data_IF_448494175707
#
_entry.id   IF_448494175707
#
_cell.length_a   1.000
_cell.length_b   1.000
_cell.length_c   1.000
_cell.angle_alpha   90.00
_cell.angle_beta   90.00
_cell.angle_gamma   90.00
#
_symmetry.space_group_name_H-M   'P 1'
#
loop_
_entity.id
_entity.type
_entity.pdbx_description
1 polymer ?
#
# COMPACT_ATOMS: atom_id res chain seq x y z
N UNK A 1 15.41 -0.76 19.13
CA UNK A 1 15.97 -0.02 17.64
C UNK A 1 15.84 -0.85 16.34
N UNK A 2 14.86 -0.41 15.80
CA UNK A 2 14.27 -1.31 14.71
C UNK A 2 15.54 -1.56 13.40
N UNK A 3 15.81 -2.18 12.84
CA UNK A 3 17.06 -2.27 12.17
C UNK A 3 16.14 -2.10 10.31
N UNK A 4 16.96 -2.06 9.25
CA UNK A 4 17.11 -2.46 7.60
C UNK A 4 17.44 -3.65 7.27
N UNK A 5 16.60 -4.97 7.73
CA UNK A 5 17.06 -6.14 7.22
C UNK A 5 17.62 -6.46 5.77
N UNK A 6 16.66 -6.02 4.49
CA UNK A 6 17.24 -5.89 3.63
C UNK A 6 16.81 -4.83 2.76
N UNK A 7 17.40 -4.10 1.34
CA UNK A 7 16.94 -3.28 1.02
C UNK A 7 17.53 -3.32 -1.01
N UNK A 8 16.55 -2.92 -1.59
CA UNK A 8 16.44 -2.96 -3.25
C UNK A 8 16.35 -1.42 -3.34
N UNK A 9 17.49 -0.53 -3.34
CA UNK A 9 16.79 0.56 -4.46
C UNK A 9 16.42 1.83 -3.37
N UNK A 10 15.22 1.57 -3.13
CA UNK A 10 13.97 2.52 -2.72
C UNK A 10 13.45 1.13 -2.15
N UNK A 11 13.26 0.60 -1.72
CA UNK A 11 12.11 -0.40 -1.15
C UNK A 11 13.24 -1.16 0.10
N UNK A 12 12.75 -1.61 1.48
CA UNK A 12 13.42 -2.23 2.20
C UNK A 12 12.49 -2.65 3.17
N UNK A 13 13.01 -3.98 3.77
CA UNK A 13 12.30 -4.26 4.87
C UNK A 13 12.86 -4.64 6.17
N UNK A 14 11.92 -4.28 7.19
CA UNK A 14 12.40 -4.30 8.59
C UNK A 14 12.63 -5.78 9.03
N UNK A 15 13.44 -5.90 10.53
CA UNK A 15 13.64 -7.48 10.90
C UNK A 15 12.08 -7.78 11.42
N UNK A 16 10.97 -7.00 11.29
CA UNK A 16 9.47 -7.58 11.65
C UNK A 16 9.39 -7.98 10.33
N UNK A 17 9.65 -7.72 9.29
CA UNK A 17 9.19 -8.40 8.12
C UNK A 17 8.05 -7.51 7.48
N UNK A 18 8.03 -6.18 7.97
CA UNK A 18 7.46 -4.34 7.58
C UNK A 18 8.15 -4.35 6.48
N UNK A 19 7.38 -3.71 5.33
CA UNK A 19 7.56 -3.48 4.07
C UNK A 19 7.62 -2.22 3.73
N UNK A 20 8.50 -1.25 3.14
CA UNK A 20 8.74 0.23 3.36
C UNK A 20 8.95 0.76 2.18
N UNK A 21 8.38 1.76 1.21
CA UNK A 21 8.96 2.26 0.38
C UNK A 21 9.44 3.81 0.29
N UNK A 22 10.26 4.35 0.08
CA UNK A 22 10.97 5.86 0.03
C UNK A 22 10.50 6.59 -1.56
N UNK A 23 9.79 7.17 -1.15
CA UNK A 23 9.18 8.22 -2.18
C UNK A 23 9.68 9.15 -2.38
N UNK A 24 9.33 9.91 -3.92
CA UNK A 24 9.45 11.37 -3.86
C UNK A 24 11.49 11.13 -4.66
N UNK A 25 11.83 12.21 -4.83
CA UNK A 25 12.85 12.83 -5.38
C UNK A 25 14.00 12.59 -4.02
N UNK A 26 15.18 12.23 -4.24
CA UNK A 26 16.35 11.98 -3.28
C UNK A 26 16.55 13.02 -2.39
N UNK A 27 16.88 14.36 -2.63
CA UNK A 27 16.65 15.12 -1.88
C UNK A 27 14.67 15.68 -0.63
N UNK A 28 13.99 15.40 -1.71
CA UNK A 28 12.74 15.50 -0.75
C UNK A 28 12.38 14.39 -0.86
N UNK A 29 12.38 13.17 0.14
CA UNK A 29 11.69 12.34 -0.30
C UNK A 29 10.67 11.98 1.52
N UNK A 30 10.19 10.32 1.50
CA UNK A 30 9.38 10.26 2.48
C UNK A 30 8.95 8.75 2.36
N UNK A 31 9.12 8.37 3.55
CA UNK A 31 8.75 6.66 3.90
C UNK A 31 7.28 6.73 3.78
N UNK A 32 6.66 5.67 3.26
CA UNK A 32 5.22 4.83 3.02
C UNK A 32 5.56 3.47 3.51
N UNK A 33 4.90 2.92 4.55
CA UNK A 33 4.62 1.38 4.92
C UNK A 33 3.58 0.80 3.97
N UNK A 34 4.09 0.00 3.02
CA UNK A 34 3.37 -1.18 2.36
C UNK A 34 3.60 -2.42 2.89
N UNK A 35 1.92 -2.53 2.79
CA UNK A 35 1.08 -3.69 3.27
C UNK A 35 1.41 -4.96 2.58
N UNK A 36 1.62 -6.23 2.74
CA UNK A 36 1.50 -7.18 1.91
C UNK A 36 0.40 -7.86 2.01
N UNK A 37 -0.10 -8.62 0.92
CA UNK A 37 -1.10 -9.17 0.67
C UNK A 37 -1.16 -10.18 0.59
N UNK A 38 -0.13 -11.23 1.05
CA UNK A 38 0.34 -12.82 0.95
C UNK A 38 1.37 -12.75 2.14
N UNK A 39 1.34 -13.27 3.39
CA UNK A 39 2.28 -13.78 4.31
C UNK A 39 3.33 -14.71 3.29
N UNK A 40 4.68 -14.69 4.12
CA UNK A 40 5.50 -15.75 3.60
C UNK A 40 6.43 -15.72 2.21
N UNK A 41 6.35 -14.81 2.04
CA UNK A 41 6.73 -14.25 0.76
C UNK A 41 8.23 -13.54 1.01
N UNK A 42 9.39 -14.23 0.13
CA UNK A 42 10.81 -13.62 0.54
C UNK A 42 10.48 -12.03 0.06
N UNK A 43 10.80 -11.36 0.52
CA UNK A 43 11.31 -9.56 0.09
C UNK A 43 11.63 -9.64 -1.83
N UNK A 44 12.17 -10.30 -2.66
CA UNK A 44 12.37 -10.43 -3.88
C UNK A 44 11.16 -10.67 -4.71
N UNK A 45 10.44 -11.96 -3.89
CA UNK A 45 9.12 -12.07 -4.11
C UNK A 45 8.19 -10.91 -4.20
N UNK A 46 8.18 -10.75 -3.08
CA UNK A 46 7.33 -9.05 -3.47
C UNK A 46 7.44 -8.38 -4.26
N UNK A 47 8.62 -7.92 -4.66
CA UNK A 47 8.98 -6.55 -5.30
C UNK A 47 8.72 -7.48 -6.70
N UNK A 48 9.18 -8.22 -7.34
CA UNK A 48 8.79 -9.26 -8.50
C UNK A 48 7.50 -9.09 -8.92
N UNK A 49 7.11 -9.75 -8.11
CA UNK A 49 5.44 -9.81 -8.36
C UNK A 49 4.86 -8.63 -7.82
N UNK A 50 4.92 -7.54 -7.04
CA UNK A 50 4.43 -6.56 -6.70
C UNK A 50 3.30 -6.66 -5.57
N UNK A 51 3.85 -7.44 -4.91
CA UNK A 51 2.67 -8.32 -3.18
C UNK A 51 2.48 -7.51 -2.56
N UNK A 52 2.36 -6.29 -3.14
CA UNK A 52 2.13 -4.74 -1.87
C UNK A 52 1.31 -3.98 -2.47
N UNK A 53 0.65 -3.01 -1.45
CA UNK A 53 -0.41 -1.71 -1.35
C UNK A 53 -0.02 -1.18 -0.18
N UNK A 54 -0.08 0.05 -0.21
CA UNK A 54 0.34 1.35 0.49
C UNK A 54 -1.02 1.12 1.68
N UNK A 55 -0.09 0.95 3.01
CA UNK A 55 -1.32 1.16 3.88
C UNK A 55 -1.58 2.41 4.39
N UNK A 56 -1.52 3.42 4.07
CA UNK A 56 -1.31 5.03 4.23
C UNK A 56 -0.71 5.45 5.57
N UNK A 57 0.32 4.63 5.91
CA UNK A 57 1.34 5.10 7.12
C UNK A 57 2.67 5.86 6.56
N UNK A 58 2.54 7.03 6.33
CA UNK A 58 3.75 7.80 5.98
C UNK A 58 4.45 8.40 7.07
N UNK A 59 5.30 8.37 6.50
CA UNK A 59 6.55 9.48 7.34
C UNK A 59 6.66 11.18 7.53
N UNK A 60 7.44 11.74 7.84
CA UNK A 60 7.68 13.18 8.01
C UNK A 60 8.43 13.53 6.63
N UNK A 61 9.04 14.30 5.79
CA UNK A 61 10.04 14.57 4.86
C UNK A 61 11.27 14.55 5.05
N UNK A 62 11.97 13.85 3.98
CA UNK A 62 13.39 14.19 4.59
C UNK A 62 14.41 14.67 3.43
N UNK A 63 15.90 15.37 4.17
CA UNK A 63 16.72 15.97 2.56
C UNK A 63 17.30 15.11 2.06
N UNK A 64 17.23 14.01 2.34
CA UNK A 64 18.19 12.66 1.99
C UNK A 64 17.84 11.45 1.98
N UNK A 65 17.52 10.55 1.26
CA UNK A 65 17.41 9.02 1.32
C UNK A 65 18.31 8.57 2.29
N UNK A 66 19.65 8.62 2.51
CA UNK A 66 20.21 8.48 3.60
C UNK A 66 19.42 8.94 5.08
N UNK A 67 19.36 10.41 5.07
CA UNK A 67 18.66 10.54 6.28
C UNK A 67 17.56 10.08 6.49
N UNK A 68 16.43 9.37 5.80
CA UNK A 68 15.61 8.71 6.01
C UNK A 68 15.55 7.35 6.27
N UNK A 69 16.73 6.73 5.88
CA UNK A 69 17.34 5.60 6.52
C UNK A 69 17.93 5.57 8.27
N UNK A 70 18.68 6.51 7.88
CA UNK A 70 19.41 6.75 9.66
C UNK A 70 17.94 7.36 10.42
N UNK A 71 16.81 8.12 10.18
CA UNK A 71 15.90 8.05 11.25
C UNK A 71 15.01 6.87 11.37
N UNK A 72 15.00 6.16 10.44
CA UNK A 72 14.29 5.20 10.26
C UNK A 72 14.96 3.66 11.31
N UNK A 73 15.99 3.83 11.25
CA UNK A 73 16.67 3.00 11.97
C UNK A 73 17.22 3.12 13.23
N UNK A 74 17.23 4.19 13.38
CA UNK A 74 17.37 5.21 15.07
C UNK A 74 15.86 5.48 15.85
N UNK A 75 14.73 5.45 15.02
CA UNK A 75 13.47 5.08 15.64
C UNK A 75 12.88 6.61 15.92
N UNK A 76 13.34 7.88 14.56
CA UNK A 76 13.24 8.53 14.87
C UNK A 76 12.32 9.42 13.91
N UNK A 77 11.11 8.75 13.55
CA UNK A 77 10.42 9.03 12.23
C UNK A 77 8.96 8.94 13.09
N UNK A 78 8.50 9.98 12.53
CA UNK A 78 7.27 10.50 12.80
C UNK A 78 6.29 10.15 11.66
N UNK A 79 5.54 9.21 12.10
CA UNK A 79 4.03 8.24 11.45
C UNK A 79 2.68 9.61 11.32
N UNK A 80 2.87 9.53 10.29
CA UNK A 80 1.09 10.32 10.15
C UNK A 80 0.47 9.33 9.15
N UNK A 81 -1.26 9.17 9.18
CA UNK A 81 -2.00 8.33 7.78
C UNK A 81 -2.17 9.75 6.77
N UNK A 82 -2.23 8.93 5.26
CA UNK A 82 -2.16 9.78 4.43
C UNK A 82 -3.54 9.01 3.74
N UNK A 83 -5.01 9.79 4.17
CA UNK A 83 -6.31 8.71 4.08
C UNK A 83 -6.16 8.54 2.41
N UNK A 84 -5.56 9.47 1.62
CA UNK A 84 -5.53 8.87 -0.08
C UNK A 84 -4.80 7.77 0.20
N UNK A 85 -3.44 7.60 -0.02
CA UNK A 85 -2.98 6.17 0.34
C UNK A 85 -3.26 5.20 0.71
N UNK A 86 -4.25 5.75 2.12
CA UNK A 86 -4.79 4.25 2.49
C UNK A 86 -6.12 3.79 1.92
N UNK A 87 -7.00 4.69 0.90
CA UNK A 87 -8.18 4.19 0.47
C UNK A 87 -7.81 3.56 -1.12
N UNK A 88 -6.75 4.37 -1.36
CA UNK A 88 -6.16 3.44 -2.66
C UNK A 88 -5.82 1.94 -2.08
N UNK A 89 -5.01 1.63 -1.50
CA UNK A 89 -4.28 0.44 -0.55
C UNK A 89 -5.61 -0.34 -0.58
N UNK A 90 -6.37 -0.30 0.11
CA UNK A 90 -7.75 -0.38 0.56
C UNK A 90 -8.30 -0.90 -0.96
N UNK A 91 -8.61 0.03 -1.71
CA UNK A 91 -9.15 -0.38 -3.52
C UNK A 91 -8.14 -1.50 -4.08
N UNK A 92 -7.03 -1.40 -3.92
CA UNK A 92 -6.00 -2.44 -4.61
C UNK A 92 -6.39 -3.72 -3.79
N UNK A 93 -6.39 -3.47 -2.58
CA UNK A 93 -6.48 -4.71 -1.75
C UNK A 93 -8.16 -5.26 -2.67
N UNK A 94 -9.15 -4.80 -2.50
CA UNK A 94 -10.18 -5.11 -3.05
C UNK A 94 -10.87 -5.74 -4.32
N UNK A 95 -9.77 -4.88 -5.44
CA UNK A 95 -9.64 -5.29 -6.59
C UNK A 95 -9.00 -6.68 -7.07
N UNK A 96 -8.14 -7.16 -6.41
CA UNK A 96 -7.18 -7.83 -6.67
C UNK A 96 -7.78 -9.34 -7.56
N UNK A 97 -7.43 -9.38 -8.32
CA UNK A 97 -7.33 -10.68 -9.04
C UNK A 97 -5.86 -11.59 -8.91
N UNK A 98 -6.03 -12.96 -9.15
CA UNK A 98 -5.40 -13.69 -9.03
C UNK A 98 -4.49 -14.13 -9.88
N UNK A 99 -4.89 -13.00 -11.59
CA UNK A 99 -4.11 -13.09 -12.33
C UNK A 99 -3.38 -11.08 -12.30
N UNK A 100 -3.93 -10.45 -11.08
CA UNK A 100 -3.81 -8.87 -12.11
C UNK A 100 -2.48 -8.52 -11.76
N UNK A 101 -1.39 -9.00 -10.74
CA UNK A 101 0.01 -8.86 -10.23
C UNK A 101 0.80 -9.90 -11.16
N UNK A 102 0.52 -9.63 -12.38
CA UNK A 102 1.67 -10.73 -13.05
C UNK A 102 2.95 -9.79 -13.75
N UNK A 103 3.75 -9.47 -13.23
CA UNK A 103 4.83 -8.54 -13.89
C UNK A 103 4.98 -8.66 -15.43
N UNK A 104 4.93 -7.25 -15.83
CA UNK A 104 5.18 -7.10 -17.14
C UNK A 104 5.96 -7.98 -17.68
N UNK A 105 7.33 -8.48 -16.82
CA UNK A 105 8.19 -9.13 -17.60
C UNK A 105 7.59 -10.55 -18.10
N UNK A 106 7.11 -10.60 -17.18
CA UNK A 106 6.28 -12.46 -17.17
C UNK A 106 4.95 -12.63 -18.45
N UNK A 107 4.58 -11.10 -18.76
CA UNK A 107 3.70 -11.56 -19.06
C UNK A 107 4.30 -11.40 -20.62
N UNK A 108 4.90 -10.86 -20.92
CA UNK A 108 6.32 -10.22 -22.38
C UNK A 108 6.76 -12.13 -22.67
N UNK A 109 7.28 -12.34 -21.70
CA UNK A 109 7.80 -13.64 -21.52
C UNK A 109 6.90 -14.61 -22.01
N UNK A 110 5.62 -14.61 -21.92
CA UNK A 110 4.45 -15.78 -22.49
C UNK A 110 4.04 -15.43 -23.80
N UNK A 111 4.24 -14.26 -24.11
CA UNK A 111 4.29 -13.53 -25.22
C UNK A 111 4.97 -14.20 -26.24
N UNK A 112 6.47 -13.87 -25.78
CA UNK A 112 7.44 -14.50 -26.54
C UNK A 112 7.51 -16.14 -26.58
N UNK A 113 6.45 -17.03 -26.13
CA UNK A 113 6.63 -17.95 -25.94
C UNK A 113 7.48 -18.60 -25.12
N UNK A 114 8.02 -17.99 -24.07
CA UNK A 114 8.94 -18.30 -23.14
C UNK A 114 8.11 -19.14 -22.08
N UNK A 115 8.80 -19.88 -21.07
CA UNK A 115 8.08 -20.87 -19.79
C UNK A 115 8.00 -19.59 -18.66
N UNK A 116 6.93 -19.41 -18.39
CA UNK A 116 6.90 -18.80 -17.32
C UNK A 116 6.68 -19.22 -15.97
N UNK A 117 7.46 -18.43 -15.23
CA UNK A 117 7.30 -19.07 -13.91
C UNK A 117 5.98 -18.89 -13.00
N UNK A 118 5.70 -19.99 -12.68
CA UNK A 118 4.94 -20.04 -11.91
C UNK A 118 4.46 -19.04 -10.59
N UNK A 119 3.34 -18.07 -9.95
CA UNK A 119 3.49 -17.77 -9.17
C UNK A 119 3.69 -18.38 -7.81
N UNK A 120 4.55 -17.83 -6.78
CA UNK A 120 5.15 -18.82 -5.98
C UNK A 120 4.29 -18.70 -4.39
N UNK A 121 3.30 -18.15 -4.89
CA UNK A 121 2.49 -19.00 -3.81
C UNK A 121 1.37 -19.94 -4.30
N UNK A 122 1.19 -20.49 -5.60
CA UNK A 122 0.98 -21.46 -6.18
C UNK A 122 1.22 -22.93 -5.41
N UNK A 123 0.44 -23.37 -4.37
CA UNK A 123 0.86 -24.58 -4.54
C UNK A 123 0.90 -24.52 -2.63
N UNK A 124 1.18 -23.30 -2.01
CA UNK A 124 1.14 -22.69 -0.94
C UNK A 124 -0.34 -22.85 -0.09
N UNK A 125 -0.43 -23.38 1.25
CA UNK A 125 -1.56 -23.30 2.03
C UNK A 125 -1.38 -21.50 2.41
N UNK A 126 -2.60 -21.43 1.83
CA UNK A 126 -2.59 -19.99 2.34
C UNK A 126 -2.69 -19.75 3.46
N UNK A 127 -2.17 -18.80 3.81
CA UNK A 127 -1.98 -18.71 5.65
C UNK A 127 -3.10 -17.05 5.26
N UNK A 128 -4.00 -17.28 6.59
CA UNK A 128 -4.76 -16.16 6.47
C UNK A 128 -4.15 -14.63 6.14
N UNK A 129 -4.97 -13.39 6.18
CA UNK A 129 -4.58 -12.20 5.46
C UNK A 129 -3.88 -11.97 7.27
N UNK A 130 -2.94 -11.53 7.28
CA UNK A 130 -2.35 -10.39 8.31
C UNK A 130 -3.38 -9.31 9.11
N UNK A 131 -4.85 -8.99 8.53
CA UNK A 131 -5.77 -8.53 9.12
C UNK A 131 -6.90 -8.84 8.13
N UNK A 132 -8.09 -8.67 8.95
CA UNK A 132 -9.49 -8.99 8.49
C UNK A 132 -10.13 -7.28 7.49
N UNK A 133 -10.55 -7.44 6.35
CA UNK A 133 -10.92 -6.56 5.61
C UNK A 133 -12.62 -6.79 6.60
N UNK A 134 -13.17 -5.98 7.02
CA UNK A 134 -14.46 -5.72 7.30
C UNK A 134 -15.37 -6.32 5.85
N UNK A 135 -15.44 -6.87 6.16
CA UNK A 135 -16.93 -7.47 5.12
C UNK A 135 -18.04 -6.62 5.44
N UNK A 136 -18.27 -5.98 4.23
CA UNK A 136 -19.78 -5.13 4.24
C UNK A 136 -20.60 -6.27 3.71
N UNK A 137 -21.44 -6.71 4.14
CA UNK A 137 -22.20 -8.30 4.25
C UNK A 137 -23.22 -7.44 3.72
N UNK A 138 -23.28 -6.77 2.54
CA UNK A 138 -24.96 -6.19 1.56
C UNK A 138 -25.76 -7.71 1.54
N UNK A 139 -26.44 -8.09 2.60
CA UNK A 139 -27.77 -8.85 2.90
C UNK A 139 -28.10 -9.56 4.16
N UNK A 140 -28.68 -8.30 5.24
CA UNK A 140 -29.47 -8.74 5.91
C UNK A 140 -30.68 -7.54 5.91
N UNK A 141 -31.84 -7.61 5.19
CA UNK A 141 -33.26 -6.79 5.38
C UNK A 141 -34.20 -6.99 6.51
N UNK A 142 -34.12 -6.31 7.34
CA UNK A 142 -35.43 -5.95 8.06
C UNK A 142 -35.37 -6.51 9.85
N UNK A 143 -35.35 -5.61 11.06
CA UNK A 143 -36.07 -4.23 10.98
C UNK A 143 -35.62 -3.76 12.31
N UNK A 144 -35.75 -2.51 12.18
CA UNK A 144 -35.34 -1.26 13.46
C UNK A 144 -34.68 0.17 13.51
N UNK A 145 -35.11 0.87 12.97
CA UNK A 145 -34.88 2.69 12.72
C UNK A 145 -34.82 3.05 14.40
N UNK A 146 -34.29 4.50 14.73
CA UNK A 146 -33.59 5.23 14.08
C UNK A 146 -32.68 5.74 14.51
N UNK A 147 -31.51 6.14 13.55
CA UNK A 147 -30.71 7.09 13.79
C UNK A 147 -29.33 7.73 13.17
N UNK A 148 -29.59 8.37 12.34
CA UNK A 148 -28.37 9.52 11.99
C UNK A 148 -27.72 9.05 10.22
N UNK A 149 -28.71 9.40 9.33
CA UNK A 149 -28.26 9.88 8.22
C UNK A 149 -26.75 10.83 8.25
N UNK A 150 -25.81 10.40 8.13
CA UNK A 150 -24.64 11.01 7.67
C UNK A 150 -24.58 11.88 6.40
N UNK A 151 -25.24 12.62 6.51
CA UNK A 151 -25.17 13.60 5.25
C UNK A 151 -23.98 14.29 5.08
N UNK A 152 -23.49 13.76 4.12
CA UNK A 152 -21.91 14.16 3.46
C UNK A 152 -22.05 15.42 3.25
N UNK A 153 -21.35 16.46 3.76
CA UNK A 153 -21.36 18.05 3.50
C UNK A 153 -21.25 18.29 2.39
N UNK A 154 -22.67 18.89 1.38
CA UNK A 154 -22.41 19.61 0.26
C UNK A 154 -21.38 20.43 0.28
N UNK A 155 -20.10 20.14 -0.73
CA UNK A 155 -19.52 21.15 -1.18
C UNK A 155 -20.00 22.56 -1.64
N UNK A 156 -20.18 23.48 -0.78
CA UNK A 156 -20.48 25.12 -1.30
C UNK A 156 -19.50 25.43 -2.55
N UNK A 157 -20.01 25.15 -3.56
CA UNK A 157 -19.46 25.93 -5.15
C UNK A 157 -19.31 27.44 -4.56
N UNK A 158 -18.07 27.82 -4.30
CA UNK A 158 -17.63 29.53 -4.45
C UNK A 158 -18.51 29.77 -6.15
N UNK A 159 -19.17 31.19 -5.61
CA UNK A 159 -19.71 32.07 -6.78
C UNK A 159 -18.34 32.49 -6.75
N UNK A 160 -18.32 32.72 -8.08
CA UNK A 160 -17.11 33.69 -8.42
C UNK A 160 -17.79 35.16 -8.36
N UNK A 161 -17.35 35.95 -7.34
CA UNK A 161 -17.47 36.91 -7.50
C UNK A 161 -16.45 38.26 -8.16
N UNK A 162 -17.38 38.80 -9.58
CA UNK A 162 -16.43 39.51 -10.17
C UNK A 162 -15.64 40.84 -9.79
N UNK A 163 -15.02 40.79 -11.14
CA UNK A 163 -14.15 42.33 -9.85
C UNK A 163 -15.01 43.72 -10.11
N UNK A 164 -14.78 44.29 -8.85
CA UNK A 164 -14.89 45.85 -8.70
C UNK A 164 -14.51 46.58 -9.32
N UNK A 165 -14.84 47.37 -10.61
CA UNK A 165 -14.63 48.66 -11.16
C UNK A 165 -13.86 49.22 -9.99
#
# INVERSE_FOLDING_TARGET
MVRIRQRQGRHFMDEEGRMFWINGPDNFCYLSEQRQWRSGLSFQEILDWKQCAPSGLVSQRFGSLRAACEAFEHNQVLWSHDLYLRRMGDQMALHRSSDDYRPTVMKLAEAAGRAVRPAPWNGRQSNPLSCPVPLMNSSAGLVGEPGGELTHPRRRRRSLREPVH
#
